data_IF_126007245800
#
_entry.id   IF_126007245800
#
_cell.length_a   1.000
_cell.length_b   1.000
_cell.length_c   1.000
_cell.angle_alpha   90.00
_cell.angle_beta   90.00
_cell.angle_gamma   90.00
#
_symmetry.space_group_name_H-M   'P 1'
#
loop_
_entity.id
_entity.type
_entity.pdbx_description
1 polymer ?
#
# COMPACT_ATOMS: atom_id res chain seq x y z
N UNK A 1 -3.84 37.20 -5.40
CA UNK A 1 -2.64 36.61 -6.11
C UNK A 1 -1.03 37.02 -6.26
N UNK A 2 -0.49 37.49 -5.25
CA UNK A 2 0.68 38.07 -5.15
C UNK A 2 1.50 37.19 -3.97
N UNK A 3 0.92 36.99 -2.73
CA UNK A 3 1.54 36.37 -2.00
C UNK A 3 1.83 35.10 -2.09
N UNK A 4 1.72 34.30 -3.13
CA UNK A 4 2.07 32.48 -3.39
C UNK A 4 3.55 32.65 -3.87
N UNK A 5 3.73 33.56 -4.86
CA UNK A 5 5.44 33.56 -5.21
C UNK A 5 6.23 34.41 -4.32
N UNK A 6 5.90 34.76 -3.53
CA UNK A 6 6.84 35.65 -2.59
C UNK A 6 7.21 34.42 -1.50
N UNK A 7 6.40 33.27 -0.74
CA UNK A 7 6.43 32.13 -0.31
C UNK A 7 7.22 31.41 -0.63
N UNK A 8 6.87 30.62 -2.21
CA UNK A 8 7.62 29.78 -2.82
C UNK A 8 9.24 29.84 -3.38
N UNK A 9 9.36 31.41 -3.49
CA UNK A 9 10.68 31.80 -3.76
C UNK A 9 11.31 31.91 -2.76
N UNK A 10 11.25 31.96 -1.51
CA UNK A 10 11.51 32.01 0.22
C UNK A 10 11.87 30.52 0.45
N UNK A 11 10.89 29.28 0.59
CA UNK A 11 11.18 28.04 0.20
C UNK A 11 12.35 27.72 -0.12
N UNK A 12 12.27 28.08 -1.96
CA UNK A 12 13.35 28.05 -2.90
C UNK A 12 14.45 28.58 -2.18
N UNK A 13 14.84 29.80 -1.65
CA UNK A 13 15.97 30.22 -1.53
C UNK A 13 17.23 29.60 -0.19
N UNK A 14 15.91 29.20 0.77
CA UNK A 14 16.67 28.21 1.77
C UNK A 14 17.42 26.66 1.46
N UNK A 15 17.17 26.37 0.18
CA UNK A 15 17.77 25.06 0.10
C UNK A 15 17.01 23.76 0.18
N UNK A 16 15.79 23.84 0.35
CA UNK A 16 14.86 23.07 0.72
C UNK A 16 14.31 22.21 -0.46
N UNK A 17 14.63 22.04 -1.89
CA UNK A 17 14.52 21.21 -3.05
C UNK A 17 16.07 21.85 -4.08
N UNK A 18 16.28 20.58 -4.60
CA UNK A 18 17.05 20.46 -5.57
C UNK A 18 16.70 20.71 -6.86
N UNK A 19 15.79 20.94 -7.08
CA UNK A 19 15.53 21.57 -8.99
C UNK A 19 14.51 22.66 -8.90
N UNK A 20 14.84 23.40 -10.07
CA UNK A 20 14.50 24.93 -10.49
C UNK A 20 12.95 24.90 -10.21
N UNK A 21 12.15 25.59 -9.71
CA UNK A 21 10.52 26.17 -9.97
C UNK A 21 10.57 27.08 -11.24
N UNK A 22 10.44 26.01 -12.28
CA UNK A 22 9.93 26.38 -13.74
C UNK A 22 8.78 26.13 -13.91
N UNK A 23 8.06 27.81 -14.20
CA UNK A 23 6.38 28.11 -14.39
C UNK A 23 6.03 27.46 -15.98
N UNK A 24 6.43 26.32 -16.37
CA UNK A 24 6.13 25.67 -17.57
C UNK A 24 4.96 25.09 -17.10
N UNK A 25 3.75 25.65 -18.05
CA UNK A 25 2.41 24.45 -18.00
C UNK A 25 2.47 23.26 -17.55
N UNK A 26 2.68 22.55 -16.30
CA UNK A 26 2.59 21.55 -16.63
C UNK A 26 0.97 20.93 -16.55
N UNK A 27 0.59 19.31 -17.28
CA UNK A 27 -0.45 19.09 -17.23
C UNK A 27 -1.08 18.61 -15.44
N UNK A 28 -2.01 19.36 -15.82
CA UNK A 28 -3.09 19.10 -14.43
C UNK A 28 -3.85 17.47 -15.16
N UNK A 29 -3.49 16.73 -16.05
CA UNK A 29 -3.98 15.52 -16.85
C UNK A 29 -2.66 14.70 -15.68
N UNK A 30 -2.81 13.91 -14.90
CA UNK A 30 -1.57 13.19 -14.36
C UNK A 30 -1.99 11.78 -14.82
N UNK A 31 -1.22 10.83 -15.70
CA UNK A 31 -0.92 9.94 -15.89
C UNK A 31 -0.39 8.69 -15.18
N UNK A 32 -0.72 7.41 -15.44
CA UNK A 32 -0.22 6.08 -14.74
C UNK A 32 0.65 5.58 -16.20
N UNK A 33 1.86 5.92 -16.22
CA UNK A 33 2.91 5.63 -17.44
C UNK A 33 3.55 4.16 -16.78
N UNK A 34 2.15 3.09 -17.12
CA UNK A 34 2.93 1.35 -16.87
C UNK A 34 3.62 1.40 -17.30
N UNK A 35 4.65 1.45 -18.84
CA UNK A 35 5.44 1.29 -19.40
C UNK A 35 6.84 1.70 -19.02
N UNK A 36 7.16 2.99 -18.03
CA UNK A 36 8.47 3.52 -18.14
C UNK A 36 8.58 3.16 -16.10
N UNK A 37 8.83 2.06 -16.01
CA UNK A 37 9.27 1.31 -14.65
C UNK A 37 10.56 1.67 -14.91
N UNK A 38 11.51 2.33 -14.27
CA UNK A 38 13.07 1.73 -14.09
C UNK A 38 13.09 0.17 -14.30
N UNK A 39 13.68 -0.19 -15.02
CA UNK A 39 13.50 -2.09 -14.84
C UNK A 39 14.09 -2.42 -13.20
N UNK A 40 14.58 -1.24 -12.66
CA UNK A 40 15.53 -1.46 -11.23
C UNK A 40 13.97 -1.62 -10.31
N UNK A 41 12.87 -0.84 -9.86
CA UNK A 41 11.82 -1.19 -9.38
C UNK A 41 11.17 -2.44 -9.36
N UNK A 42 10.73 -3.24 -10.82
CA UNK A 42 10.28 -4.42 -10.91
C UNK A 42 11.21 -5.45 -10.27
N UNK A 43 12.64 -5.38 -10.76
CA UNK A 43 13.41 -6.54 -10.23
C UNK A 43 14.21 -6.45 -8.68
N UNK A 44 13.58 -4.92 -7.97
CA UNK A 44 13.10 -5.14 -6.48
C UNK A 44 12.02 -6.02 -6.15
N UNK A 45 11.11 -6.35 -6.36
CA UNK A 45 10.10 -7.06 -6.76
C UNK A 45 10.34 -8.72 -5.72
N UNK A 46 9.24 -9.12 -5.17
CA UNK A 46 9.17 -10.38 -4.66
C UNK A 46 8.70 -11.51 -5.68
N UNK A 47 8.11 -11.07 -7.05
CA UNK A 47 7.92 -12.14 -8.27
C UNK A 47 8.05 -10.31 -9.65
N UNK A 48 8.45 -10.79 -10.27
CA UNK A 48 9.19 -10.00 -11.55
C UNK A 48 7.60 -10.12 -12.74
N UNK A 49 6.62 -10.36 -12.45
CA UNK A 49 5.69 -10.74 -13.56
C UNK A 49 4.66 -9.38 -13.16
N UNK A 50 3.99 -8.66 -14.49
CA UNK A 50 2.81 -7.82 -15.01
C UNK A 50 1.53 -7.64 -13.82
N UNK A 51 0.92 -8.84 -13.58
CA UNK A 51 0.36 -8.99 -13.14
C UNK A 51 0.46 -8.63 -11.35
N UNK A 52 1.40 -9.38 -10.89
CA UNK A 52 1.48 -9.12 -9.49
C UNK A 52 2.16 -7.74 -9.31
N UNK A 53 2.65 -7.22 -10.38
CA UNK A 53 2.85 -5.30 -10.70
C UNK A 53 1.59 -5.02 -10.59
N UNK A 54 1.03 -5.09 -11.34
CA UNK A 54 -0.35 -4.30 -11.31
C UNK A 54 -1.14 -4.55 -10.14
N UNK A 55 -1.26 -5.90 -9.58
CA UNK A 55 -1.83 -5.62 -8.22
C UNK A 55 -1.37 -4.78 -7.17
N UNK A 56 -0.23 -4.78 -6.70
CA UNK A 56 0.49 -3.70 -6.13
C UNK A 56 0.46 -2.07 -6.10
N UNK A 57 0.06 -2.28 -7.56
CA UNK A 57 0.07 -0.49 -7.83
C UNK A 57 -1.43 -0.52 -7.70
N UNK A 58 -2.83 -1.11 -7.44
CA UNK A 58 -4.31 -0.90 -7.48
C UNK A 58 -4.29 -0.75 -5.72
N UNK A 59 -3.43 -1.93 -5.17
CA UNK A 59 -3.47 -1.52 -3.56
C UNK A 59 -2.66 0.08 -3.35
N UNK A 60 -2.02 0.08 -3.86
CA UNK A 60 -1.32 1.65 -3.29
C UNK A 60 -2.42 2.64 -3.86
N UNK A 61 -2.66 2.86 -5.06
CA UNK A 61 -3.53 3.68 -5.48
C UNK A 61 -4.75 3.92 -4.84
N UNK A 62 -5.43 2.60 -4.13
CA UNK A 62 -6.47 2.63 -3.50
C UNK A 62 -6.00 3.39 -1.78
N UNK A 63 -5.24 3.07 -1.11
CA UNK A 63 -4.45 3.83 0.13
C UNK A 63 -4.06 5.39 -0.51
N UNK A 64 -3.85 5.60 -1.58
CA UNK A 64 -3.54 6.67 -1.92
C UNK A 64 -4.88 7.53 -2.09
N UNK A 65 -5.92 7.43 -2.83
CA UNK A 65 -7.40 7.88 -2.34
C UNK A 65 -7.72 7.76 -1.07
N UNK A 66 -7.44 6.49 -0.76
CA UNK A 66 -8.14 6.83 0.65
C UNK A 66 -7.78 7.84 1.67
N UNK A 67 -6.48 7.65 1.47
CA UNK A 67 -5.40 8.58 2.72
C UNK A 67 -5.98 10.50 1.95
N UNK A 68 -6.09 10.47 0.86
CA UNK A 68 -5.88 11.82 -0.20
C UNK A 68 -7.85 12.21 0.54
N UNK A 69 -8.61 11.57 0.33
CA UNK A 69 -10.03 12.13 1.00
C UNK A 69 -10.41 11.88 1.97
N UNK A 70 -9.16 10.59 2.88
CA UNK A 70 -9.89 11.18 4.59
C UNK A 70 -9.15 12.54 4.75
N UNK A 71 -8.31 13.40 4.19
CA UNK A 71 -7.43 14.38 4.84
C UNK A 71 -6.35 14.06 5.41
N UNK A 72 -5.92 12.79 5.58
CA UNK A 72 -5.05 12.43 6.70
C UNK A 72 -3.55 12.96 5.87
N UNK A 73 -3.91 13.54 4.89
CA UNK A 73 -2.00 14.15 4.27
C UNK A 73 -2.19 15.18 4.51
N UNK A 74 -1.04 15.82 5.03
CA UNK A 74 -1.10 17.42 5.07
C UNK A 74 -0.13 17.50 3.41
N UNK A 75 -0.91 18.91 3.11
CA UNK A 75 -0.05 19.45 1.82
C UNK A 75 1.22 19.83 1.55
N UNK A 76 2.00 19.93 3.14
CA UNK A 76 3.09 20.01 3.51
C UNK A 76 4.14 18.92 3.02
N UNK A 77 3.06 17.85 3.07
CA UNK A 77 3.81 15.97 3.05
C UNK A 77 3.88 15.98 0.83
N UNK A 78 3.73 17.04 0.25
CA UNK A 78 3.57 16.78 -0.80
C UNK A 78 4.77 16.12 -1.94
N UNK A 79 6.03 15.83 -0.95
CA UNK A 79 7.18 15.23 -1.68
C UNK A 79 6.68 13.73 -1.18
N UNK A 80 6.07 13.12 -0.27
CA UNK A 80 5.88 11.87 0.56
C UNK A 80 4.78 10.90 -0.88
N UNK A 81 4.09 12.17 -1.25
CA UNK A 81 2.72 11.63 -2.41
C UNK A 81 3.12 11.29 -3.53
N UNK A 82 4.36 12.52 -3.72
CA UNK A 82 5.12 12.41 -5.03
C UNK A 82 6.12 11.16 -4.96
N UNK A 83 6.67 10.73 -4.05
CA UNK A 83 7.05 9.64 -4.19
C UNK A 83 6.20 8.29 -4.12
N UNK A 84 5.60 8.17 -3.27
CA UNK A 84 4.85 6.93 -3.48
C UNK A 84 3.77 6.95 -5.16
N UNK A 85 3.27 8.05 -5.17
CA UNK A 85 2.65 8.50 -6.73
C UNK A 85 4.46 7.77 -7.94
N UNK A 86 5.23 8.44 -7.65
CA UNK A 86 6.34 7.79 -8.26
C UNK A 86 6.70 6.67 -8.62
N UNK A 87 6.34 6.02 -7.24
CA UNK A 87 6.85 4.45 -7.09
C UNK A 87 6.14 3.49 -8.10
N UNK A 88 4.67 3.68 -8.15
CA UNK A 88 3.54 3.29 -9.48
C UNK A 88 4.04 3.81 -10.71
N UNK A 89 4.88 5.22 -10.79
CA UNK A 89 5.35 5.21 -12.28
C UNK A 89 3.86 6.59 -12.49
N UNK A 90 3.44 7.47 -11.76
CA UNK A 90 2.79 8.69 -11.67
C UNK A 90 3.83 9.81 -11.37
N UNK A 91 3.71 10.41 -12.38
CA UNK A 91 4.97 11.72 -12.15
C UNK A 91 4.14 12.93 -11.93
N UNK A 92 4.40 13.90 -11.28
CA UNK A 92 4.38 15.22 -11.00
C UNK A 92 3.34 15.27 -9.82
N UNK A 93 2.93 13.96 -9.54
CA UNK A 93 1.70 14.35 -8.40
C UNK A 93 1.84 15.27 -7.11
N UNK A 94 2.87 15.30 -6.51
CA UNK A 94 3.65 16.50 -5.34
C UNK A 94 3.14 18.06 -5.95
N UNK A 95 3.53 17.87 -7.13
CA UNK A 95 3.63 19.24 -7.85
C UNK A 95 2.20 19.60 -8.34
N UNK A 96 1.40 18.57 -8.60
CA UNK A 96 0.08 18.64 -9.10
C UNK A 96 -0.97 19.28 -7.52
N UNK A 97 -0.58 18.58 -6.33
CA UNK A 97 -0.83 19.30 -5.16
C UNK A 97 -0.59 20.71 -4.78
N UNK A 98 1.13 20.84 -5.23
CA UNK A 98 1.34 21.85 -4.45
C UNK A 98 0.88 23.37 -5.47
N UNK A 99 -0.05 23.10 -6.60
CA UNK A 99 -0.21 24.27 -7.40
C UNK A 99 -1.29 23.96 -7.54
N UNK A 100 -2.34 22.65 -7.66
CA UNK A 100 -3.87 22.84 -8.07
C UNK A 100 -5.09 22.69 -6.31
N UNK A 101 -4.09 21.79 -5.45
CA UNK A 101 -4.35 21.20 -4.08
C UNK A 101 -5.06 19.92 -4.96
N UNK A 102 -6.14 19.20 -3.42
CA UNK A 102 -6.60 18.04 -3.30
C UNK A 102 -7.91 17.87 -4.78
N UNK A 103 -8.51 19.21 -5.01
CA UNK A 103 -9.56 19.37 -5.90
C UNK A 103 -9.16 18.74 -6.95
N UNK A 104 -8.16 19.21 -7.42
CA UNK A 104 -7.13 18.29 -9.20
C UNK A 104 -6.83 17.14 -8.95
N UNK A 105 -6.24 16.59 -7.28
CA UNK A 105 -5.50 15.55 -7.20
C UNK A 105 -6.42 14.38 -7.61
N UNK A 106 -7.19 14.45 -6.65
CA UNK A 106 -8.21 13.56 -6.22
C UNK A 106 -9.31 12.92 -7.60
N UNK A 107 -9.69 13.77 -8.12
CA UNK A 107 -9.84 13.55 -9.42
C UNK A 107 -9.40 12.71 -10.56
N UNK A 108 -7.83 12.78 -10.42
CA UNK A 108 -6.79 12.41 -11.32
C UNK A 108 -7.10 10.93 -10.79
N UNK A 109 -6.63 10.63 -9.40
CA UNK A 109 -6.30 9.61 -8.72
C UNK A 109 -7.20 8.63 -9.21
N UNK A 110 -8.88 9.07 -9.16
CA UNK A 110 -9.76 8.27 -9.09
C UNK A 110 -10.24 7.72 -10.45
N UNK A 111 -9.58 8.66 -11.37
CA UNK A 111 -9.47 8.59 -13.10
C UNK A 111 -8.38 7.34 -13.43
N UNK A 112 -7.74 7.69 -12.46
CA UNK A 112 -6.36 6.59 -12.98
C UNK A 112 -6.92 5.41 -12.28
N UNK A 113 -6.99 4.73 -11.15
CA UNK A 113 -7.45 3.51 -10.63
C UNK A 113 -8.52 3.04 -11.44
N UNK A 114 -9.86 3.58 -11.70
CA UNK A 114 -11.04 3.33 -11.93
C UNK A 114 -10.46 2.89 -14.00
N UNK A 115 -9.57 3.43 -14.31
CA UNK A 115 -9.58 2.37 -15.90
C UNK A 115 -8.45 1.30 -15.71
N UNK A 116 -7.79 1.23 -14.28
CA UNK A 116 -6.65 0.36 -14.15
C UNK A 116 -7.41 -1.29 -13.00
N UNK A 117 -8.23 -0.78 -12.83
CA UNK A 117 -9.18 -1.73 -11.96
C UNK A 117 -10.06 -2.73 -12.99
N UNK A 118 -10.19 -1.59 -14.13
CA UNK A 118 -11.37 -1.96 -15.61
C UNK A 118 -9.98 -3.25 -15.94
N UNK A 119 -8.87 -3.02 -15.95
CA UNK A 119 -7.75 -3.84 -17.15
C UNK A 119 -6.82 -4.85 -16.11
N UNK A 120 -7.07 -4.56 -14.98
CA UNK A 120 -6.33 -5.33 -14.18
C UNK A 120 -6.48 -6.41 -12.79
N UNK A 121 -6.25 -7.79 -13.21
CA UNK A 121 -6.73 -8.93 -11.83
C UNK A 121 -6.88 -8.40 -10.43
N UNK A 122 -7.78 -8.89 -9.92
CA UNK A 122 -8.19 -8.18 -8.56
C UNK A 122 -7.46 -8.16 -7.64
N UNK A 123 -6.74 -9.61 -7.79
CA UNK A 123 -6.03 -9.58 -6.84
C UNK A 123 -5.24 -11.11 -6.87
N UNK A 124 -3.52 -10.91 -6.95
CA UNK A 124 -2.99 -11.36 -7.23
C UNK A 124 -1.24 -11.64 -5.93
N UNK A 125 -1.00 -12.96 -5.53
CA UNK A 125 0.22 -13.05 -4.98
C UNK A 125 0.75 -13.64 -5.43
N UNK A 126 2.14 -13.57 -4.99
CA UNK A 126 3.32 -14.33 -5.33
C UNK A 126 3.36 -15.61 -5.46
N UNK A 127 3.81 -16.73 -6.48
CA UNK A 127 3.67 -17.85 -6.71
C UNK A 127 3.94 -18.52 -5.59
N UNK A 128 5.30 -18.12 -4.89
CA UNK A 128 5.34 -18.79 -3.44
C UNK A 128 4.67 -18.64 -2.41
N UNK A 129 4.45 -17.29 -2.17
CA UNK A 129 3.03 -16.88 -1.33
C UNK A 129 1.90 -17.96 -1.59
N UNK A 130 1.33 -17.25 -2.46
CA UNK A 130 0.09 -18.53 -3.36
C UNK A 130 0.25 -19.99 -2.51
N UNK A 131 0.98 -20.42 -2.98
CA UNK A 131 1.73 -22.01 -2.31
C UNK A 131 1.19 -22.02 -0.88
N UNK A 132 2.31 -21.56 -0.37
CA UNK A 132 2.64 -21.07 1.43
C UNK A 132 0.62 -20.48 1.75
N UNK A 133 0.24 -19.72 1.72
CA UNK A 133 -0.76 -19.23 1.94
C UNK A 133 -2.05 -20.22 1.85
N UNK A 134 -2.04 -20.86 0.26
CA UNK A 134 -2.92 -22.27 0.02
C UNK A 134 -2.78 -23.10 1.08
N UNK A 135 -1.92 -23.63 1.55
CA UNK A 135 -1.25 -24.42 2.88
C UNK A 135 -2.16 -24.39 3.86
N UNK A 136 -1.74 -23.09 4.11
CA UNK A 136 -2.37 -22.38 5.84
C UNK A 136 -4.20 -22.62 5.33
N UNK A 137 -4.61 -22.09 4.63
CA UNK A 137 -6.31 -21.74 4.56
C UNK A 137 -6.58 -23.06 4.62
N UNK A 138 -6.41 -24.18 3.90
CA UNK A 138 -6.57 -25.77 3.39
C UNK A 138 -6.72 -26.25 5.08
N UNK A 139 -5.53 -26.10 5.99
CA UNK A 139 -4.96 -26.65 7.04
C UNK A 139 -6.20 -25.64 8.10
N UNK A 140 -6.22 -24.36 8.53
CA UNK A 140 -6.51 -23.71 9.30
C UNK A 140 -8.08 -23.47 8.85
N UNK A 141 -8.47 -23.44 7.73
CA UNK A 141 -10.04 -24.03 6.81
C UNK A 141 -10.35 -22.24 7.21
N UNK A 142 -9.40 -21.38 6.70
CA UNK A 142 -9.46 -20.17 6.47
C UNK A 142 -10.71 -19.69 5.11
N UNK A 143 -11.65 -18.85 5.84
CA UNK A 143 -12.34 -17.80 4.95
C UNK A 143 -11.49 -17.24 3.66
N UNK A 144 -12.33 -17.01 2.21
CA UNK A 144 -11.29 -16.28 1.33
C UNK A 144 -11.00 -15.44 1.60
N UNK A 145 -11.88 -14.22 2.53
CA UNK A 145 -11.70 -13.04 3.18
C UNK A 145 -10.45 -13.08 3.97
N UNK A 146 -10.21 -13.99 5.02
CA UNK A 146 -9.53 -14.41 5.91
C UNK A 146 -7.78 -14.45 5.29
N UNK A 147 -7.82 -15.11 4.39
CA UNK A 147 -6.87 -15.57 3.52
C UNK A 147 -6.27 -13.95 2.47
N UNK A 148 -7.07 -13.76 2.15
CA UNK A 148 -6.91 -12.32 1.35
C UNK A 148 -5.79 -11.22 2.12
N UNK A 149 -6.70 -11.41 3.61
CA UNK A 149 -6.04 -9.65 4.86
C UNK A 149 -5.16 -10.32 5.14
N UNK A 150 -4.99 -12.25 4.98
CA UNK A 150 -3.57 -12.44 5.68
C UNK A 150 -2.64 -12.64 4.89
N UNK A 151 -2.85 -12.69 3.72
CA UNK A 151 -1.98 -12.88 2.73
C UNK A 151 -1.76 -10.79 2.04
N UNK A 152 -2.28 -10.04 2.14
CA UNK A 152 -2.28 -8.46 2.07
C UNK A 152 -1.14 -8.27 3.04
N UNK A 153 -1.45 -8.92 4.58
CA UNK A 153 -0.65 -8.00 5.69
C UNK A 153 1.01 -8.73 5.52
N UNK A 154 0.97 -10.27 5.39
CA UNK A 154 2.46 -10.70 4.29
C UNK A 154 2.88 -9.78 3.67
N UNK A 155 2.50 -9.22 2.69
CA UNK A 155 2.77 -8.62 1.79
C UNK A 155 3.37 -6.89 1.65
N UNK A 156 2.35 -6.27 3.13
CA UNK A 156 2.31 -5.08 3.51
C UNK A 156 4.17 -5.47 4.28
N UNK A 157 4.55 -6.49 5.27
CA UNK A 157 5.42 -6.60 5.79
C UNK A 157 6.83 -7.22 4.79
N UNK A 158 6.43 -7.82 3.80
CA UNK A 158 7.64 -8.54 2.97
C UNK A 158 8.33 -7.42 1.75
N UNK A 159 7.05 -6.53 1.37
CA UNK A 159 7.08 -5.86 -0.29
C UNK A 159 7.88 -4.62 0.30
N UNK A 160 8.72 -3.70 -0.04
CA UNK A 160 9.28 -2.75 0.35
C UNK A 160 8.59 -1.43 -0.21
N UNK A 161 8.11 -1.63 -1.71
CA UNK A 161 7.42 -0.70 -2.51
C UNK A 161 5.93 -0.21 -1.09
N UNK A 162 5.07 -1.25 -0.93
CA UNK A 162 4.16 -1.08 0.11
C UNK A 162 3.86 -0.74 0.63
N UNK A 163 5.12 -1.23 2.15
CA UNK A 163 5.00 -0.79 3.17
C UNK A 163 4.97 0.69 3.12
N UNK A 164 6.51 0.90 2.28
CA UNK A 164 6.93 2.40 1.89
C UNK A 164 5.33 3.56 1.68
N UNK A 165 4.34 3.11 0.77
CA UNK A 165 3.84 3.69 -0.06
C UNK A 165 2.59 3.81 1.05
N UNK A 166 2.09 3.14 1.52
CA UNK A 166 0.97 2.76 2.97
C UNK A 166 1.28 3.45 3.83
N UNK A 167 2.58 3.98 4.35
CA UNK A 167 3.01 4.98 5.10
C UNK A 167 2.36 6.48 5.15
N UNK A 168 1.80 6.78 4.16
CA UNK A 168 0.72 7.84 3.62
C UNK A 168 -0.55 7.66 3.94
N UNK A 169 -0.86 6.35 4.72
CA UNK A 169 -2.36 6.26 5.69
C UNK A 169 -2.03 7.12 6.84
N UNK A 170 -0.83 7.67 7.42
CA UNK A 170 -0.82 8.25 8.54
C UNK A 170 -1.05 7.36 9.71
N UNK A 171 -1.49 7.58 10.61
CA UNK A 171 -1.97 6.93 12.31
C UNK A 171 -2.72 6.32 12.00
N UNK A 172 -2.72 5.13 12.53
CA UNK A 172 -4.17 4.42 12.13
C UNK A 172 -4.47 3.63 14.04
N UNK A 173 -5.83 3.76 14.53
CA UNK A 173 -5.66 3.33 15.57
C UNK A 173 -6.74 1.61 14.86
N UNK A 174 -7.40 0.96 15.50
CA UNK A 174 -8.09 -0.21 15.92
C UNK A 174 -9.62 -0.32 15.19
N UNK A 175 -9.82 0.83 15.07
CA UNK A 175 -11.33 1.04 14.27
C UNK A 175 -11.22 1.48 12.93
N UNK A 176 -9.73 2.12 13.02
CA UNK A 176 -10.00 2.42 11.32
C UNK A 176 -9.01 1.22 10.54
N UNK A 177 -8.28 0.07 10.77
CA UNK A 177 -7.59 -0.75 10.03
C UNK A 177 -8.19 -1.68 9.52
N UNK A 178 -10.06 -2.07 9.71
CA UNK A 178 -10.74 -2.61 9.46
C UNK A 178 -11.26 -1.99 8.66
N UNK A 179 -11.29 -0.63 8.37
CA UNK A 179 -11.97 0.28 6.77
C UNK A 179 -10.93 0.07 5.62
N UNK A 180 -9.41 0.67 6.39
CA UNK A 180 -8.37 0.30 5.39
C UNK A 180 -8.13 -0.96 5.01
N UNK A 181 -8.48 -1.88 4.98
CA UNK A 181 -7.75 -3.16 4.71
C UNK A 181 -8.85 -3.55 3.65
N UNK A 182 -10.79 -3.51 3.78
CA UNK A 182 -11.13 -3.52 2.91
C UNK A 182 -11.21 -2.79 1.60
N UNK A 183 -10.56 -1.80 2.23
CA UNK A 183 -10.20 -0.05 0.85
C UNK A 183 -9.11 -0.58 0.08
N UNK A 184 -8.19 -1.12 0.76
CA UNK A 184 -7.38 -1.70 0.06
C UNK A 184 -7.32 -3.36 -0.73
N UNK A 185 -8.33 -4.07 -0.54
CA UNK A 185 -8.40 -5.22 -0.81
C UNK A 185 -9.84 -4.91 -2.05
N UNK A 186 -10.44 -4.01 -1.57
CA UNK A 186 -12.03 -4.04 -2.55
C UNK A 186 -12.61 -4.73 -2.17
N UNK A 187 -12.61 -5.31 -0.48
CA UNK A 187 -13.48 -5.87 0.26
C UNK A 187 -14.87 -5.22 0.77
N UNK A 188 -16.15 -6.12 1.13
CA UNK A 188 -17.09 -5.77 1.57
C UNK A 188 -16.43 -5.58 2.98
N UNK A 189 -16.78 -4.13 3.79
CA UNK A 189 -16.13 -3.84 5.37
C UNK A 189 -16.94 -4.91 5.92
N UNK A 190 -18.27 -4.81 5.85
CA UNK A 190 -18.41 -6.21 7.53
C UNK A 190 -18.08 -7.80 7.30
N UNK A 191 -17.97 -8.08 6.06
CA UNK A 191 -16.77 -9.11 6.14
C UNK A 191 -15.43 -8.98 6.30
N UNK A 192 -14.59 -8.10 6.35
CA UNK A 192 -13.38 -7.31 6.58
C UNK A 192 -13.49 -7.30 8.18
N UNK A 193 -14.03 -6.62 8.92
CA UNK A 193 -14.68 -6.78 10.43
C UNK A 193 -15.17 -8.11 10.62
N UNK A 194 -16.12 -8.45 10.11
CA UNK A 194 -16.25 -10.23 10.70
C UNK A 194 -15.28 -11.10 11.18
N UNK A 195 -13.87 -11.09 9.81
CA UNK A 195 -12.78 -11.48 9.86
C UNK A 195 -11.86 -11.40 11.04
N UNK A 196 -11.57 -9.72 11.90
CA UNK A 196 -11.40 -9.64 12.62
C UNK A 196 -11.79 -10.31 14.33
N UNK A 197 -13.13 -10.63 14.27
CA UNK A 197 -13.57 -10.89 15.37
C UNK A 197 -13.03 -12.31 15.93
N UNK A 198 -13.04 -12.40 17.83
CA UNK A 198 -12.35 -13.03 18.50
C UNK A 198 -12.59 -14.59 17.77
N UNK A 199 -13.86 -14.76 17.44
CA UNK A 199 -14.06 -16.08 16.90
C UNK A 199 -13.74 -16.71 15.49
N UNK A 200 -13.08 -16.02 14.97
CA UNK A 200 -12.81 -16.17 13.53
C UNK A 200 -11.13 -16.51 13.49
N UNK A 201 -10.80 -17.15 12.48
CA UNK A 201 -9.37 -17.79 12.05
C UNK A 201 -7.86 -17.65 12.68
N UNK A 202 -8.40 -15.92 11.73
CA UNK A 202 -7.25 -14.77 12.10
C UNK A 202 -6.86 -14.56 13.04
N UNK A 203 -7.50 -14.17 14.46
CA UNK A 203 -7.54 -14.13 15.58
C UNK A 203 -7.20 -15.33 16.25
N UNK A 204 -8.13 -16.25 16.29
CA UNK A 204 -7.99 -18.07 17.04
C UNK A 204 -6.42 -18.40 17.05
N UNK A 205 -5.86 -18.29 15.80
CA UNK A 205 -4.72 -18.90 15.45
C UNK A 205 -3.77 -17.97 15.70
N UNK A 206 -4.23 -15.98 16.13
CA UNK A 206 -2.87 -15.83 16.14
C UNK A 206 -2.17 -15.17 14.93
N UNK A 207 -2.59 -15.23 13.84
CA UNK A 207 -1.78 -15.41 12.15
C UNK A 207 -1.68 -14.13 12.26
N UNK A 208 -2.69 -12.95 12.88
CA UNK A 208 -3.11 -11.81 12.71
C UNK A 208 -3.05 -11.11 13.84
N UNK A 209 -2.45 -10.05 14.83
CA UNK A 209 -2.44 -9.12 15.96
C UNK A 209 -2.43 -7.81 15.57
N UNK A 210 -4.20 -7.64 15.69
CA UNK A 210 -4.07 -6.03 15.83
C UNK A 210 -3.27 -5.09 16.93
N UNK A 211 -2.47 -4.60 16.97
CA UNK A 211 -2.48 -3.58 17.89
C UNK A 211 -3.62 -2.24 18.23
N UNK A 212 -4.13 -2.65 19.36
CA UNK A 212 -5.40 -2.12 19.53
C UNK A 212 -4.88 -0.80 20.57
N UNK A 213 -3.45 -0.60 20.98
CA UNK A 213 -3.54 0.09 21.87
C UNK A 213 -3.16 1.65 20.89
N UNK A 214 -3.37 2.97 21.55
CA UNK A 214 -2.70 3.99 21.09
C UNK A 214 -3.39 3.80 19.23
N UNK A 215 -1.97 5.34 18.19
CA UNK A 215 -2.43 5.51 17.25
C UNK A 215 -0.77 5.05 16.87
N UNK A 216 -1.00 4.21 15.51
CA UNK A 216 0.26 3.71 14.91
C UNK A 216 -0.11 3.57 13.37
N UNK A 217 0.96 3.49 12.65
CA UNK A 217 1.06 3.56 11.12
C UNK A 217 0.91 1.87 10.87
N UNK A 218 0.73 1.28 9.28
CA UNK A 218 -0.22 0.59 9.01
C UNK A 218 0.83 -0.59 9.35
N UNK A 219 2.31 -0.09 8.90
CA UNK A 219 3.49 -1.50 9.05
C UNK A 219 3.79 -1.76 10.90
N UNK A 220 2.96 -0.83 11.81
CA UNK A 220 2.78 -1.13 13.19
C UNK A 220 1.91 -1.58 13.73
N UNK A 221 0.63 -1.33 13.34
CA UNK A 221 -0.70 -1.59 13.46
C UNK A 221 -1.06 -2.89 13.65
N UNK A 222 -0.54 -3.77 13.44
CA UNK A 222 -0.39 -5.48 12.70
C UNK A 222 0.97 -6.31 13.49
N UNK A 223 0.65 -7.53 13.82
CA UNK A 223 1.80 -8.28 14.00
C UNK A 223 1.21 -9.40 13.30
N UNK A 224 2.29 -10.18 12.30
CA UNK A 224 2.21 -11.76 12.15
C UNK A 224 2.69 -12.50 13.21
N UNK A 225 2.40 -13.85 13.46
CA UNK A 225 2.98 -14.83 14.20
C UNK A 225 4.56 -14.52 14.85
N UNK A 226 5.65 -14.27 13.63
CA UNK A 226 6.76 -13.52 13.90
C UNK A 226 7.47 -13.00 12.86
N UNK A 227 8.40 -12.34 13.24
CA UNK A 227 9.08 -11.06 12.71
C UNK A 227 9.42 -11.48 10.87
N UNK A 228 9.90 -12.01 10.66
CA UNK A 228 10.37 -13.09 9.53
C UNK A 228 9.14 -13.79 8.99
N UNK A 229 8.07 -13.52 9.43
CA UNK A 229 7.41 -14.72 9.00
C UNK A 229 6.88 -14.13 7.50
N UNK A 230 6.18 -13.19 7.21
CA UNK A 230 6.26 -12.38 6.27
C UNK A 230 7.42 -13.13 4.95
N UNK A 231 8.62 -12.43 4.99
CA UNK A 231 9.65 -13.15 4.36
C UNK A 231 9.62 -14.77 3.86
N UNK A 232 9.72 -15.59 4.59
CA UNK A 232 9.62 -17.28 5.04
C UNK A 232 8.31 -17.00 4.28
N UNK A 233 7.11 -17.00 4.11
CA UNK A 233 6.02 -17.44 3.05
C UNK A 233 5.99 -16.58 1.82
N UNK A 234 6.85 -15.85 1.79
CA UNK A 234 7.36 -15.69 -0.06
C UNK A 234 8.81 -16.19 -0.41
N UNK A 235 8.96 -16.97 0.23
CA UNK A 235 10.54 -17.79 -0.30
C UNK A 235 10.39 -19.46 -0.65
N UNK A 236 10.69 -19.86 -1.40
CA UNK A 236 10.70 -20.90 -1.76
C UNK A 236 10.83 -22.07 -0.50
N UNK A 237 9.77 -22.45 -0.17
CA UNK A 237 10.42 -23.81 0.72
C UNK A 237 9.59 -25.21 0.19
N UNK A 238 10.41 -26.53 1.16
CA UNK A 238 10.15 -27.70 0.37
C UNK A 238 8.98 -28.18 1.09
N UNK A 239 8.13 -27.48 2.08
CA UNK A 239 7.05 -27.82 2.82
C UNK A 239 6.81 -26.41 3.62
N UNK A 240 5.73 -26.26 3.18
CA UNK A 240 5.04 -24.39 4.36
C UNK A 240 4.92 -25.27 5.92
N UNK A 241 5.06 -26.03 6.04
CA UNK A 241 5.51 -26.36 7.52
C UNK A 241 6.96 -25.94 8.17
N UNK A 242 7.76 -26.47 7.26
CA UNK A 242 9.35 -25.46 7.34
C UNK A 242 8.92 -24.35 8.28
N UNK A 243 8.56 -23.52 7.32
CA UNK A 243 8.09 -22.11 8.01
C UNK A 243 7.97 -22.40 9.50
N UNK A 244 6.58 -22.85 10.00
CA UNK A 244 6.73 -22.83 11.29
C UNK A 244 8.05 -23.63 12.24
N UNK A 245 7.98 -24.80 11.89
CA UNK A 245 9.44 -24.80 12.38
C UNK A 245 10.65 -24.43 12.21
N UNK A 246 11.06 -23.41 11.13
CA UNK A 246 12.04 -22.40 11.65
C UNK A 246 11.46 -21.54 12.46
N UNK A 247 10.49 -21.18 12.69
CA UNK A 247 9.51 -19.98 13.89
C UNK A 247 9.64 -20.47 15.54
N UNK A 248 10.01 -21.82 15.31
CA UNK A 248 9.70 -22.72 16.71
C UNK A 248 11.54 -22.60 17.16
N UNK A 249 12.22 -22.67 16.07
CA UNK A 249 13.86 -22.90 16.35
C UNK A 249 14.44 -21.70 16.71
N UNK A 250 14.07 -20.36 16.63
CA UNK A 250 14.51 -19.12 16.97
C UNK A 250 14.18 -18.74 18.37
#
# INVERSE_FOLDING_TARGET
MIFSHYWLQRLYDNGEFDEEFTEKSFSTNLKLVSRDISNHAITSLIQEEIPYWNFLCLVILRGLKHSLITGRLNPNESGVIDLACRSIGIENAGQCLRSHGVKILIPNIIKILTEWEEKSPKRVFPDYLKKNLQFFTDHLKLSEVEAAIFGLFILIQSEPILSRSLELMGEMNCTHVPRVIATLLNLPLEEVETAFLPKNKLHQFSLVKLNLTGVSDISTCFNLMHQNFGKHMCTRQDSPLEIILHLMGE
#
